data_IF_258629641733
#
_entry.id   IF_258629641733
#
_cell.length_a   1.000
_cell.length_b   1.000
_cell.length_c   1.000
_cell.angle_alpha   90.00
_cell.angle_beta   90.00
_cell.angle_gamma   90.00
#
_symmetry.space_group_name_H-M   'P 1'
#
loop_
_entity.id
_entity.type
_entity.pdbx_description
1 polymer ?
#
# COMPACT_ATOMS: atom_id res chain seq x y z
N UNK A 1 24.34 12.13 1.39
CA UNK A 1 23.10 11.59 0.44
C UNK A 1 22.66 10.28 1.13
N UNK A 2 21.38 10.23 1.13
CA UNK A 2 20.68 8.89 1.47
C UNK A 2 20.44 7.96 0.44
N UNK A 3 21.03 7.25 0.19
CA UNK A 3 21.04 5.82 -0.58
C UNK A 3 19.89 4.90 -0.55
N UNK A 4 18.87 5.93 -1.37
CA UNK A 4 17.17 4.82 -1.03
C UNK A 4 17.58 3.18 -1.52
N UNK A 5 17.68 2.65 -0.92
CA UNK A 5 17.66 0.99 -1.77
C UNK A 5 16.29 0.70 -1.68
N UNK A 6 15.78 0.32 -3.20
CA UNK A 6 14.40 0.12 -3.65
C UNK A 6 13.87 -1.26 -3.41
N UNK A 7 14.11 -1.29 -1.54
CA UNK A 7 13.74 -2.53 -1.41
C UNK A 7 12.51 -2.78 -1.39
N UNK A 8 11.97 -3.74 -1.96
CA UNK A 8 10.62 -4.07 -1.55
C UNK A 8 9.90 -4.46 -0.35
N UNK A 9 8.98 -3.94 0.84
CA UNK A 9 9.15 -4.41 1.98
C UNK A 9 9.01 -5.86 1.82
N UNK A 10 8.63 -6.99 2.78
CA UNK A 10 7.97 -7.88 2.96
C UNK A 10 6.33 -8.01 3.31
N UNK A 11 5.90 -8.77 1.88
CA UNK A 11 4.25 -9.11 2.13
C UNK A 11 4.01 -8.85 3.55
N UNK A 12 4.34 -10.07 3.95
CA UNK A 12 3.96 -10.11 5.77
C UNK A 12 3.86 -8.83 6.67
N UNK A 13 4.97 -8.54 6.68
CA UNK A 13 5.08 -7.03 7.37
C UNK A 13 4.72 -6.06 7.28
N UNK A 14 4.21 -5.73 5.63
CA UNK A 14 3.20 -4.44 5.13
C UNK A 14 2.17 -5.47 5.76
N UNK A 15 1.17 -6.08 5.61
CA UNK A 15 0.06 -6.65 6.33
C UNK A 15 -0.03 -6.24 7.61
N UNK A 16 1.10 -6.83 8.70
CA UNK A 16 1.09 -7.11 10.02
C UNK A 16 0.97 -5.12 10.31
N UNK A 17 1.86 -4.47 9.73
CA UNK A 17 1.99 -2.62 10.26
C UNK A 17 0.61 -2.11 9.44
N UNK A 18 -0.22 -2.75 8.37
CA UNK A 18 -1.48 -2.03 8.10
C UNK A 18 -2.70 -2.85 8.58
N UNK A 19 -2.32 -3.91 9.50
CA UNK A 19 -3.18 -4.11 10.47
C UNK A 19 -2.99 -3.57 11.91
N UNK A 20 -1.69 -2.96 12.02
CA UNK A 20 -1.38 -1.83 13.19
C UNK A 20 -2.24 -0.65 13.31
N UNK A 21 -2.23 -0.41 11.77
CA UNK A 21 -2.86 1.12 11.33
C UNK A 21 -4.40 1.28 11.67
N UNK A 22 -5.13 -0.24 11.28
CA UNK A 22 -6.41 -0.27 11.29
C UNK A 22 -6.94 -0.94 12.82
N UNK A 23 -6.31 -1.06 13.37
CA UNK A 23 -6.17 -1.31 15.28
C UNK A 23 -6.09 0.24 16.09
N UNK A 24 -5.57 1.00 15.22
CA UNK A 24 -5.19 2.23 15.68
C UNK A 24 -6.14 3.13 15.33
N UNK A 25 -7.03 2.92 14.57
CA UNK A 25 -8.02 4.22 14.10
C UNK A 25 -9.37 3.84 14.96
N UNK A 26 -9.74 2.59 15.19
CA UNK A 26 -10.84 2.25 16.62
C UNK A 26 -12.26 2.30 15.84
N UNK A 27 -12.80 1.21 15.60
CA UNK A 27 -14.82 1.43 15.02
C UNK A 27 -14.20 0.56 13.86
N UNK A 28 -15.89 0.80 13.50
CA UNK A 28 -16.24 -0.02 12.33
C UNK A 28 -15.84 1.07 11.06
N UNK A 29 -15.44 0.14 9.81
CA UNK A 29 -15.04 -1.24 9.51
C UNK A 29 -13.44 -1.57 9.91
N UNK A 30 -12.47 -0.91 10.69
CA UNK A 30 -11.13 -0.92 10.25
C UNK A 30 -10.80 -2.35 11.73
N UNK A 31 -11.96 -2.33 12.51
CA UNK A 31 -11.72 -3.59 13.30
C UNK A 31 -12.00 -5.18 12.72
N UNK A 32 -12.96 -5.06 11.47
CA UNK A 32 -13.41 -5.85 10.87
C UNK A 32 -12.32 -6.37 10.16
N UNK A 33 -11.89 -5.74 9.43
CA UNK A 33 -10.86 -5.40 8.40
C UNK A 33 -9.38 -5.80 8.94
N UNK A 34 -9.17 -5.85 10.35
CA UNK A 34 -7.87 -5.97 10.95
C UNK A 34 -7.98 -7.75 11.29
N UNK A 35 -9.57 -8.22 11.20
CA UNK A 35 -9.33 -9.55 11.63
C UNK A 35 -8.88 -10.35 10.54
N UNK A 36 -8.83 -10.09 9.31
CA UNK A 36 -9.06 -10.45 8.22
C UNK A 36 -7.53 -10.64 6.83
N UNK A 37 -7.25 -8.73 7.39
CA UNK A 37 -6.12 -8.48 6.49
C UNK A 37 -4.86 -9.25 6.30
N UNK A 38 -4.63 -9.93 7.64
CA UNK A 38 -3.12 -11.01 6.99
C UNK A 38 -3.54 -12.17 6.09
N UNK A 39 -4.54 -12.55 5.97
CA UNK A 39 -5.32 -13.69 4.66
C UNK A 39 -4.42 -13.36 3.44
N UNK A 40 -4.79 -11.73 3.08
CA UNK A 40 -4.81 -11.13 1.91
C UNK A 40 -3.68 -11.64 1.36
N UNK A 41 -3.04 -11.62 0.14
CA UNK A 41 -1.92 -11.55 -0.51
C UNK A 41 -1.33 -10.02 -1.40
N UNK A 42 -0.31 -10.12 -1.10
CA UNK A 42 0.37 -8.83 -1.57
C UNK A 42 1.40 -8.75 -3.05
N UNK A 43 1.14 -8.30 -3.99
CA UNK A 43 1.73 -7.93 -4.78
C UNK A 43 2.33 -6.92 -5.37
N UNK A 44 3.55 -6.68 -5.48
CA UNK A 44 4.50 -5.47 -5.81
C UNK A 44 4.77 -5.49 -6.96
N UNK A 45 4.21 -4.30 -7.98
CA UNK A 45 5.18 -4.08 -8.85
C UNK A 45 5.33 -2.79 -9.29
N UNK A 46 6.68 -3.12 -9.52
CA UNK A 46 7.62 -1.24 -9.51
C UNK A 46 7.42 -0.84 -10.83
N UNK A 47 6.72 0.32 -11.22
CA UNK A 47 6.34 1.02 -12.53
C UNK A 47 7.82 1.71 -12.84
N UNK A 48 8.56 1.51 -13.53
CA UNK A 48 9.76 1.93 -14.32
C UNK A 48 9.50 3.13 -14.71
N UNK A 49 9.48 4.44 -14.19
CA UNK A 49 9.54 5.31 -14.92
C UNK A 49 11.14 5.88 -15.86
N UNK A 50 10.52 6.14 -16.95
CA UNK A 50 12.00 5.92 -17.59
C UNK A 50 12.44 7.51 -17.38
N UNK A 51 13.49 8.14 -16.96
CA UNK A 51 13.27 9.55 -16.93
C UNK A 51 14.78 10.38 -17.47
N UNK A 52 15.03 9.32 -18.18
CA UNK A 52 16.30 9.85 -19.50
C UNK A 52 15.09 9.58 -20.80
N UNK A 53 14.91 11.11 -21.22
CA UNK A 53 14.79 11.19 -22.37
C UNK A 53 15.53 12.31 -22.95
N UNK A 54 15.92 11.93 -24.13
CA UNK A 54 17.26 13.12 -24.51
C UNK A 54 16.47 14.63 -24.78
N UNK A 55 16.66 15.52 -24.24
CA UNK A 55 16.23 16.55 -24.78
C UNK A 55 15.41 17.10 -23.31
N UNK A 56 14.99 16.66 -22.28
CA UNK A 56 14.26 17.26 -21.01
C UNK A 56 14.81 17.54 -19.89
N UNK A 57 14.27 18.13 -19.34
CA UNK A 57 15.28 19.06 -17.98
C UNK A 57 15.27 18.05 -16.89
N UNK A 58 15.86 16.08 -16.34
CA UNK A 58 15.82 15.45 -15.07
C UNK A 58 14.91 16.08 -14.02
N UNK A 59 14.06 15.82 -13.98
CA UNK A 59 12.99 15.60 -12.37
C UNK A 59 13.02 14.69 -11.78
N UNK A 60 13.86 15.07 -10.75
CA UNK A 60 13.84 13.43 -9.59
C UNK A 60 11.80 13.16 -9.53
N UNK A 61 11.67 12.24 -9.65
CA UNK A 61 10.45 11.83 -9.64
C UNK A 61 10.41 10.36 -8.37
N UNK A 62 10.25 10.12 -7.25
CA UNK A 62 9.70 9.05 -6.25
C UNK A 62 9.25 8.03 -7.38
N UNK A 63 10.26 6.71 -6.63
CA UNK A 63 9.69 5.06 -7.75
C UNK A 63 8.10 5.31 -7.26
N UNK A 64 6.97 4.83 -8.54
CA UNK A 64 6.09 4.29 -8.19
C UNK A 64 5.82 3.00 -8.55
N UNK A 65 4.79 2.44 -7.14
CA UNK A 65 4.69 1.17 -6.97
C UNK A 65 3.12 1.02 -7.17
N UNK A 66 2.81 0.49 -8.03
CA UNK A 66 1.51 -0.70 -7.79
C UNK A 66 1.48 -1.49 -7.13
N UNK A 67 0.60 -1.52 -5.85
CA UNK A 67 0.04 -2.51 -5.10
C UNK A 67 -1.04 -3.17 -5.34
N UNK A 68 -1.03 -4.34 -5.18
CA UNK A 68 -2.36 -5.05 -5.40
C UNK A 68 -2.05 -6.00 -4.10
N UNK A 69 -3.55 -6.07 -3.18
CA UNK A 69 -3.98 -6.70 -2.81
C UNK A 69 -5.22 -7.66 -3.32
N UNK A 70 -5.10 -8.99 -2.96
CA UNK A 70 -5.64 -10.31 -3.44
C UNK A 70 -5.91 -10.77 -1.99
N UNK A 71 -7.73 -11.11 -1.94
CA UNK A 71 -8.40 -11.46 -0.95
C UNK A 71 -9.22 -12.61 -1.95
N UNK A 72 -10.19 -13.93 -0.71
CA UNK A 72 -10.57 -14.75 -0.99
C UNK A 72 -11.77 -13.63 -1.60
N UNK A 73 -12.63 -14.08 -2.18
CA UNK A 73 -13.67 -13.43 -2.74
C UNK A 73 -15.28 -13.12 -2.29
N UNK A 74 -15.36 -14.16 -1.06
CA UNK A 74 -15.69 -13.85 0.27
C UNK A 74 -15.19 -12.78 0.97
N UNK A 75 -14.35 -12.57 1.58
CA UNK A 75 -13.89 -12.06 1.92
C UNK A 75 -13.52 -10.38 0.67
N UNK A 76 -13.30 -10.40 0.09
CA UNK A 76 -13.24 -8.85 -0.91
C UNK A 76 -14.67 -8.28 -1.15
N UNK A 77 -15.78 -9.44 -1.16
CA UNK A 77 -17.07 -9.28 -1.34
C UNK A 77 -17.69 -8.09 0.23
N UNK A 78 -17.13 -8.67 1.22
CA UNK A 78 -17.22 -8.11 2.74
C UNK A 78 -16.71 -6.81 2.65
N UNK A 79 -15.27 -6.74 1.98
CA UNK A 79 -14.43 -5.28 2.04
C UNK A 79 -15.47 -4.55 1.05
N UNK A 80 -15.87 -4.79 0.01
CA UNK A 80 -17.12 -4.03 -0.56
C UNK A 80 -18.15 -3.51 -0.01
N UNK A 81 -18.86 -4.16 0.64
CA UNK A 81 -20.00 -3.80 1.93
C UNK A 81 -19.60 -2.85 2.80
N UNK A 82 -17.84 -2.96 3.48
CA UNK A 82 -17.73 -2.12 4.37
C UNK A 82 -17.01 -1.08 4.20
N UNK A 83 -16.53 -1.02 2.99
CA UNK A 83 -15.71 0.50 2.61
C UNK A 83 -16.77 0.94 1.42
N UNK A 84 -17.15 2.55 1.67
CA UNK A 84 -17.62 3.72 0.93
C UNK A 84 -16.49 4.40 -0.10
N UNK A 85 -16.54 5.00 -0.64
CA UNK A 85 -15.47 5.92 -1.64
C UNK A 85 -14.54 6.81 -0.53
N UNK A 86 -14.91 7.30 0.19
CA UNK A 86 -13.95 8.18 1.85
C UNK A 86 -13.58 6.93 2.06
N UNK A 87 -13.61 5.58 2.83
CA UNK A 87 -12.88 4.60 3.62
C UNK A 87 -12.13 4.34 2.52
N UNK A 88 -12.36 4.06 1.23
CA UNK A 88 -11.52 3.34 0.53
C UNK A 88 -10.15 4.59 -0.07
N UNK A 89 -9.92 6.02 0.04
CA UNK A 89 -9.31 6.72 0.24
C UNK A 89 -8.52 6.93 1.58
N UNK A 90 -9.34 6.80 2.80
CA UNK A 90 -8.15 6.34 4.38
C UNK A 90 -7.51 5.31 4.24
N UNK A 91 -7.97 4.27 3.23
CA UNK A 91 -7.58 2.83 3.13
C UNK A 91 -5.95 2.90 2.34
N UNK A 92 -6.24 3.49 1.33
CA UNK A 92 -5.22 3.60 0.32
C UNK A 92 -3.88 4.77 0.79
N UNK A 93 -4.31 5.88 2.16
CA UNK A 93 -3.29 6.13 2.92
C UNK A 93 -2.49 5.92 3.74
N UNK A 94 -3.46 4.80 4.53
CA UNK A 94 -2.93 3.65 5.74
C UNK A 94 -2.27 3.01 5.02
N UNK A 95 -2.24 2.50 3.88
CA UNK A 95 -1.73 1.43 2.68
C UNK A 95 -0.22 1.99 2.52
N UNK A 96 -0.01 3.47 2.49
CA UNK A 96 0.76 4.16 1.58
C UNK A 96 1.71 4.43 3.04
N UNK A 97 0.97 4.70 4.47
CA UNK A 97 1.89 5.19 5.76
C UNK A 97 2.86 3.83 5.80
N UNK A 98 1.83 2.01 5.50
CA UNK A 98 2.32 1.01 6.11
C UNK A 98 3.55 0.96 6.01
N UNK A 99 3.82 1.83 4.45
CA UNK A 99 5.67 1.47 3.62
C UNK A 99 6.45 2.61 4.32
N UNK A 100 7.37 1.93 4.41
CA UNK A 100 8.84 3.04 5.18
C UNK A 100 8.73 3.66 4.26
N UNK A 101 9.39 4.92 4.95
CA UNK A 101 9.30 5.99 3.82
C UNK A 101 10.94 5.86 3.33
N UNK A 102 12.01 5.29 3.88
CA UNK A 102 13.01 4.59 2.96
C UNK A 102 13.10 4.14 1.67
N UNK A 103 12.08 3.01 2.06
CA UNK A 103 11.59 2.33 0.42
C UNK A 103 11.29 3.16 -0.76
N UNK A 104 11.49 4.88 -0.68
CA UNK A 104 10.93 5.34 -1.37
C UNK A 104 9.95 5.57 -2.74
N UNK A 105 8.68 4.10 -2.24
CA UNK A 105 7.90 4.07 -3.19
C UNK A 105 6.58 5.05 -3.27
N UNK A 106 5.92 5.54 -3.81
CA UNK A 106 4.46 6.15 -4.21
C UNK A 106 3.55 4.92 -4.61
N UNK A 107 2.33 4.36 -3.65
CA UNK A 107 1.68 3.70 -4.03
C UNK A 107 -0.07 4.32 -4.85
#
# INVERSE_FOLDING_TARGET
>A
MPSYTYELQDPRVFLSNLRKNFLEMEGDPWSELATFVLSGHVEYLPVRINPMRSGYIYVYQKAKLNLTLYFSERLFNRMVELLDEEKIKMFKAMAQSSIPERAGYIV
#
